data_IF_353537220722
#
_entry.id   IF_353537220722
#
_cell.length_a   1.000
_cell.length_b   1.000
_cell.length_c   1.000
_cell.angle_alpha   90.00
_cell.angle_beta   90.00
_cell.angle_gamma   90.00
#
_symmetry.space_group_name_H-M   'P 1'
#
loop_
_entity.id
_entity.type
_entity.pdbx_description
1 polymer ?
#
# COMPACT_ATOMS: atom_id res chain seq x y z
N UNK A 1 -13.25 11.33 -28.00
CA UNK A 1 -13.25 11.51 -26.51
C UNK A 1 -13.00 10.17 -25.65
N UNK A 2 -12.17 9.42 -25.39
CA UNK A 2 -12.40 7.80 -24.57
C UNK A 2 -11.24 7.42 -24.28
N UNK A 3 -9.97 8.20 -24.12
CA UNK A 3 -8.71 7.21 -23.51
C UNK A 3 -8.24 7.39 -22.03
N UNK A 4 -9.18 7.78 -21.18
CA UNK A 4 -8.92 8.48 -19.82
C UNK A 4 -9.57 6.65 -18.39
N UNK A 5 -9.99 6.10 -19.58
CA UNK A 5 -10.93 4.83 -17.98
C UNK A 5 -9.62 3.88 -18.14
N UNK A 6 -8.81 3.56 -19.24
CA UNK A 6 -8.27 2.23 -19.13
C UNK A 6 -6.95 2.08 -18.48
N UNK A 7 -6.72 3.47 -18.01
CA UNK A 7 -5.07 3.11 -17.61
C UNK A 7 -5.18 3.28 -15.81
N UNK A 8 -6.59 4.06 -15.18
CA UNK A 8 -7.18 3.94 -14.05
C UNK A 8 -6.93 2.42 -13.21
N UNK A 9 -7.80 1.89 -14.33
CA UNK A 9 -8.20 0.42 -13.62
C UNK A 9 -6.72 -0.45 -14.01
N UNK A 10 -6.15 -0.59 -15.08
CA UNK A 10 -4.65 -1.18 -14.43
C UNK A 10 -3.61 -0.86 -13.19
N UNK A 11 -3.62 0.48 -13.25
CA UNK A 11 -3.05 1.06 -11.81
C UNK A 11 -3.41 0.70 -10.50
N UNK A 12 -4.94 0.27 -10.47
CA UNK A 12 -5.26 0.39 -8.91
C UNK A 12 -5.18 -1.50 -8.90
N UNK A 13 -5.22 -2.08 -10.06
CA UNK A 13 -4.98 -3.65 -9.53
C UNK A 13 -3.61 -3.95 -9.05
N UNK A 14 -2.58 -3.36 -10.16
CA UNK A 14 -1.47 -3.06 -9.88
C UNK A 14 -1.04 -3.14 -8.27
N UNK A 15 -1.82 -1.62 -7.81
CA UNK A 15 -1.40 -1.06 -6.32
C UNK A 15 -2.16 -2.53 -5.60
N UNK A 16 -3.27 -3.01 -6.13
CA UNK A 16 -3.67 -3.60 -4.94
C UNK A 16 -2.60 -5.04 -4.64
N UNK A 17 -2.44 -5.62 -5.77
CA UNK A 17 -1.44 -6.66 -5.79
C UNK A 17 -0.12 -6.24 -5.18
N UNK A 18 0.41 -5.19 -5.27
CA UNK A 18 1.79 -4.10 -4.95
C UNK A 18 1.39 -4.52 -2.96
N UNK A 19 0.41 -3.99 -3.23
CA UNK A 19 0.23 -4.11 -1.17
C UNK A 19 0.06 -5.30 -0.76
N UNK A 20 -0.95 -6.75 -1.57
CA UNK A 20 -0.71 -7.96 -0.70
C UNK A 20 0.83 -8.34 -1.10
N UNK A 21 1.49 -8.14 -2.30
CA UNK A 21 2.95 -8.68 -1.82
C UNK A 21 3.65 -7.79 -0.34
N UNK A 22 3.59 -6.71 -0.31
CA UNK A 22 4.06 -6.22 1.20
C UNK A 22 4.09 -6.34 2.23
N UNK A 23 2.48 -6.82 1.91
CA UNK A 23 1.59 -7.66 3.60
C UNK A 23 2.17 -9.12 4.07
N UNK A 24 2.61 -9.71 3.20
CA UNK A 24 3.18 -11.19 2.70
C UNK A 24 4.58 -11.38 2.88
N UNK A 25 5.11 -10.24 2.37
CA UNK A 25 6.52 -10.10 2.57
C UNK A 25 6.85 -9.36 3.69
N UNK A 26 5.82 -8.78 5.09
CA UNK A 26 6.07 -8.20 6.12
C UNK A 26 6.29 -9.59 6.91
N UNK A 27 4.80 -10.24 6.79
CA UNK A 27 4.57 -11.58 7.37
C UNK A 27 5.93 -12.14 7.35
N UNK A 28 6.79 -12.73 6.44
CA UNK A 28 8.06 -13.33 6.59
C UNK A 28 9.43 -12.58 6.90
N UNK A 29 9.33 -11.23 7.15
CA UNK A 29 9.97 -10.62 7.94
C UNK A 29 10.03 -10.27 9.58
N UNK A 30 8.12 -10.96 10.06
CA UNK A 30 8.13 -11.00 11.08
C UNK A 30 8.52 -12.05 11.52
N UNK A 31 8.30 -13.42 10.92
CA UNK A 31 8.65 -14.77 11.17
C UNK A 31 10.51 -14.61 11.24
N UNK A 32 11.38 -13.88 10.61
CA UNK A 32 12.34 -13.96 10.24
C UNK A 32 13.28 -12.99 12.14
N UNK A 33 12.77 -11.89 12.18
CA UNK A 33 12.35 -11.23 13.77
C UNK A 33 12.49 -12.36 14.75
N UNK A 34 11.29 -12.95 14.59
CA UNK A 34 10.93 -13.52 15.92
C UNK A 34 12.32 -14.87 16.12
N UNK A 35 12.50 -15.35 14.98
CA UNK A 35 13.45 -16.73 14.89
C UNK A 35 14.78 -16.15 15.08
N UNK A 36 15.27 -15.16 14.12
CA UNK A 36 17.00 -14.79 14.27
C UNK A 36 17.10 -13.51 14.62
N UNK A 37 16.27 -12.66 15.64
CA UNK A 37 16.52 -11.45 16.01
C UNK A 37 16.55 -10.52 15.33
N UNK A 38 17.00 -9.25 15.96
CA UNK A 38 17.39 -7.90 15.73
C UNK A 38 17.80 -7.89 14.02
N UNK A 39 18.68 -8.48 13.80
CA UNK A 39 19.30 -8.23 12.18
C UNK A 39 18.39 -8.47 11.01
N UNK A 40 17.01 -8.42 11.45
CA UNK A 40 15.85 -8.31 10.12
C UNK A 40 14.84 -7.46 10.79
N UNK A 41 15.14 -6.75 11.73
CA UNK A 41 14.40 -5.25 12.42
C UNK A 41 14.10 -4.58 11.47
N UNK A 42 15.52 -4.30 10.58
CA UNK A 42 15.69 -2.86 9.33
C UNK A 42 14.95 -3.39 7.90
N UNK A 43 14.58 -4.74 7.98
CA UNK A 43 13.30 -5.15 6.64
C UNK A 43 12.13 -4.68 7.04
N UNK A 44 11.88 -5.53 8.30
CA UNK A 44 10.64 -5.69 8.97
C UNK A 44 9.94 -4.42 9.28
N UNK A 45 10.75 -3.28 9.80
CA UNK A 45 10.50 -1.95 9.48
C UNK A 45 9.81 -1.25 8.43
N UNK A 46 10.74 -1.32 7.29
CA UNK A 46 10.72 -0.71 6.14
C UNK A 46 9.42 -0.83 5.30
N UNK A 47 9.24 -2.21 5.41
CA UNK A 47 8.25 -3.35 5.08
C UNK A 47 6.96 -2.40 5.14
N UNK A 48 6.73 -1.85 7.10
CA UNK A 48 5.67 -1.65 8.07
C UNK A 48 5.50 0.03 7.19
N UNK A 49 6.67 0.58 7.22
CA UNK A 49 6.84 1.91 6.44
C UNK A 49 6.00 1.81 5.33
N UNK A 50 6.40 1.28 4.03
CA UNK A 50 5.44 1.07 2.82
C UNK A 50 4.10 0.42 2.92
N UNK A 51 3.82 0.02 3.74
CA UNK A 51 2.57 -0.62 3.61
C UNK A 51 1.65 0.72 4.45
N UNK A 52 2.09 1.34 5.28
CA UNK A 52 1.79 2.39 6.10
C UNK A 52 1.34 3.60 4.98
N UNK A 53 2.53 3.79 4.05
CA UNK A 53 2.46 4.98 2.96
C UNK A 53 1.29 4.45 2.19
N UNK A 54 1.40 3.25 2.15
CA UNK A 54 0.19 2.93 0.52
C UNK A 54 -1.07 3.28 1.51
N UNK A 55 -1.03 2.91 2.78
CA UNK A 55 -2.68 2.54 3.61
C UNK A 55 -3.09 3.96 3.24
N UNK A 56 -1.83 5.27 3.39
CA UNK A 56 -2.22 6.68 4.22
C UNK A 56 -2.72 7.16 2.52
N UNK A 57 -2.05 7.16 1.86
CA UNK A 57 -2.30 7.39 0.20
C UNK A 57 -3.18 6.87 -0.42
N UNK A 58 -4.15 6.10 -0.13
CA UNK A 58 -5.81 5.57 -0.24
C UNK A 58 -6.83 6.13 0.53
N UNK A 59 -6.12 6.39 1.45
CA UNK A 59 -7.45 6.96 2.39
C UNK A 59 -6.74 8.59 1.93
N UNK A 60 -5.69 9.32 1.65
CA UNK A 60 -5.83 10.80 1.45
C UNK A 60 -6.87 11.05 0.12
N UNK A 61 -6.55 9.63 -1.02
CA UNK A 61 -7.23 10.08 -2.07
C UNK A 61 -8.94 9.71 -1.87
N UNK A 62 -9.53 9.13 -1.38
CA UNK A 62 -10.84 9.04 -0.67
C UNK A 62 -11.34 10.21 -0.37
N UNK A 63 -10.86 10.91 1.21
CA UNK A 63 -10.88 12.30 1.48
C UNK A 63 -10.84 13.14 0.61
N UNK A 64 -10.10 13.30 -1.01
CA UNK A 64 -9.96 14.32 -1.73
C UNK A 64 -10.94 14.20 -2.55
N UNK A 65 -11.93 12.58 -2.75
CA UNK A 65 -12.70 12.32 -3.72
C UNK A 65 -14.37 12.67 -2.77
N UNK A 66 -14.46 12.48 -1.61
CA UNK A 66 -15.28 12.69 -0.85
C UNK A 66 -15.53 14.06 -0.20
N UNK A 67 -14.42 15.26 -0.27
CA UNK A 67 -14.29 16.56 -0.24
C UNK A 67 -14.77 17.49 -1.65
N UNK A 68 -14.43 17.02 -2.74
CA UNK A 68 -15.32 17.16 -4.02
C UNK A 68 -16.77 17.22 -4.30
N UNK A 69 -17.32 15.78 -3.53
CA UNK A 69 -18.83 15.38 -3.43
C UNK A 69 -19.39 16.30 -3.04
N UNK A 70 -18.95 16.97 -1.61
CA UNK A 70 -20.08 17.69 -0.45
C UNK A 70 -19.87 19.14 -1.56
N UNK A 71 -18.98 19.36 -2.88
CA UNK A 71 -19.09 20.79 -3.01
C UNK A 71 -19.84 20.79 -4.43
N UNK A 72 -20.08 19.81 -5.10
CA UNK A 72 -21.19 19.95 -6.13
C UNK A 72 -22.81 19.86 -5.29
#
# INVERSE_FOLDING_TARGET
MGQSAGRRETQECGAIERRARVERALGYAALLVDRQGEAFLPIFLRLETELAAMTQQANALDRARARVAQMA
#
